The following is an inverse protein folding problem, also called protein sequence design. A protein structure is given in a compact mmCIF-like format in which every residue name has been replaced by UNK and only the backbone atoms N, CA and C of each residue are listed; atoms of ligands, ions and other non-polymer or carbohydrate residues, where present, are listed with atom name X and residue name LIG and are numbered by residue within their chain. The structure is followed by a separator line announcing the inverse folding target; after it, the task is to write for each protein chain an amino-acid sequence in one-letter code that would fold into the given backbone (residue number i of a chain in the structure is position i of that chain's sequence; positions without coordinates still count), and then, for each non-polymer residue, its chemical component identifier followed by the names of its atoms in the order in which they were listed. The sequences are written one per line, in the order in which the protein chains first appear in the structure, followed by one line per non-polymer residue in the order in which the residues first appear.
data_IF_396136380994
#
_entry.id   IF_396136380994
#
_cell.length_a   1.000
_cell.length_b   1.000
_cell.length_c   1.000
_cell.angle_alpha   90.00
_cell.angle_beta   90.00
_cell.angle_gamma   90.00
#
_symmetry.space_group_name_H-M   'P 1'
#
loop_
_entity.id
_entity.type
_entity.pdbx_description
1 polymer ?
#
# COMPACT_ATOMS: atom_id res chain seq x y z
N UNK A 1 -59.44 24.13 28.76
CA UNK A 1 -59.14 22.93 27.85
C UNK A 1 -58.38 22.03 28.86
N UNK A 2 -58.08 20.66 28.70
CA UNK A 2 -57.71 20.02 29.56
C UNK A 2 -56.12 20.01 29.02
N UNK A 3 -54.82 20.14 29.95
CA UNK A 3 -53.23 19.84 29.87
C UNK A 3 -53.24 18.69 29.55
N UNK A 4 -52.59 18.56 27.81
CA UNK A 4 -52.29 17.17 28.29
C UNK A 4 -50.39 17.21 28.54
N UNK A 5 -49.41 16.48 29.55
CA UNK A 5 -48.05 16.92 29.65
C UNK A 5 -47.85 15.01 28.96
N UNK A 6 -47.11 15.46 27.77
CA UNK A 6 -46.26 14.16 28.23
C UNK A 6 -44.91 13.40 28.19
N UNK A 7 -44.43 12.67 28.75
CA UNK A 7 -43.08 12.32 29.07
C UNK A 7 -42.58 11.28 28.23
N UNK A 8 -41.07 11.52 27.92
CA UNK A 8 -40.13 10.94 26.78
C UNK A 8 -38.86 10.90 27.75
N UNK A 9 -39.15 9.78 28.25
CA UNK A 9 -37.68 9.22 29.32
C UNK A 9 -36.59 8.38 28.25
N UNK A 10 -36.54 7.49 27.01
CA UNK A 10 -36.42 6.93 26.47
C UNK A 10 -35.42 7.35 24.77
N UNK A 11 -34.54 7.56 24.93
CA UNK A 11 -33.60 8.31 23.53
C UNK A 11 -33.19 7.16 22.53
N UNK A 12 -33.37 5.59 22.64
CA UNK A 12 -32.23 4.67 22.23
C UNK A 12 -32.52 4.68 20.57
N UNK A 13 -33.93 5.23 20.00
CA UNK A 13 -33.74 5.45 18.71
C UNK A 13 -32.80 6.50 18.02
N UNK A 14 -31.90 6.84 19.19
CA UNK A 14 -31.37 7.96 18.34
C UNK A 14 -31.33 9.43 17.58
N UNK A 15 -31.09 10.09 16.74
CA UNK A 15 -31.32 11.32 16.35
C UNK A 15 -32.41 10.68 15.21
N UNK A 16 -33.26 11.26 15.17
CA UNK A 16 -34.26 10.64 14.01
C UNK A 16 -34.28 11.53 12.90
N UNK A 17 -34.51 11.13 11.64
CA UNK A 17 -34.31 11.67 10.33
C UNK A 17 -35.76 12.81 10.60
N UNK A 18 -35.86 13.87 9.62
CA UNK A 18 -36.51 14.66 9.64
C UNK A 18 -38.17 14.66 8.85
N UNK A 19 -37.79 13.19 7.96
CA UNK A 19 -38.88 12.32 7.44
C UNK A 19 -39.62 11.65 8.74
N UNK A 20 -39.60 11.81 9.79
CA UNK A 20 -39.77 10.76 10.49
C UNK A 20 -41.06 11.80 11.27
N UNK A 21 -40.82 13.14 11.43
CA UNK A 21 -41.71 14.04 12.17
C UNK A 21 -43.34 13.54 11.66
N UNK A 22 -44.33 13.66 12.92
CA UNK A 22 -45.30 13.28 12.80
C UNK A 22 -45.81 11.73 12.70
N UNK A 23 -44.63 11.12 12.77
CA UNK A 23 -45.02 9.43 12.79
C UNK A 23 -44.81 8.69 14.30
N UNK A 24 -45.79 9.20 14.87
CA UNK A 24 -46.55 8.99 16.33
C UNK A 24 -46.53 7.00 16.46
N UNK A 25 -46.80 6.68 15.05
CA UNK A 25 -46.81 5.52 14.99
C UNK A 25 -45.82 4.60 14.98
N UNK A 26 -44.70 4.81 15.49
CA UNK A 26 -43.39 4.70 14.72
C UNK A 26 -42.82 4.38 16.07
N UNK A 27 -42.07 3.14 17.03
CA UNK A 27 -41.37 3.06 17.67
C UNK A 27 -40.67 3.95 17.87
N UNK A 28 -39.58 4.24 16.92
CA UNK A 28 -38.23 5.16 16.62
C UNK A 28 -38.59 6.48 16.45
N UNK A 29 -39.90 7.22 16.54
CA UNK A 29 -40.16 8.36 16.86
C UNK A 29 -40.42 8.29 18.17
N UNK A 30 -41.00 7.55 19.05
CA UNK A 30 -41.55 7.39 20.13
C UNK A 30 -40.28 7.54 20.81
N UNK A 31 -38.95 6.48 20.58
CA UNK A 31 -38.11 6.63 21.33
C UNK A 31 -36.75 7.59 21.00
N UNK A 32 -36.77 8.32 20.03
CA UNK A 32 -35.89 9.05 19.24
C UNK A 32 -35.92 10.70 19.45
N UNK A 33 -35.08 11.35 19.54
CA UNK A 33 -34.57 12.76 19.86
C UNK A 33 -34.48 13.79 18.41
N UNK A 34 -35.35 14.65 17.99
CA UNK A 34 -35.13 15.11 16.75
C UNK A 34 -33.49 15.93 16.76
N UNK A 35 -32.73 15.66 17.54
CA UNK A 35 -31.48 16.01 17.22
C UNK A 35 -30.24 16.06 18.54
N UNK A 36 -29.60 15.16 18.50
CA UNK A 36 -28.61 14.77 19.32
C UNK A 36 -27.28 15.23 19.14
N UNK A 37 -26.56 16.25 20.00
CA UNK A 37 -25.29 16.59 19.82
C UNK A 37 -24.29 16.96 20.73
N UNK A 38 -23.49 16.30 20.73
CA UNK A 38 -22.25 15.74 21.58
C UNK A 38 -22.71 14.82 22.45
N UNK A 39 -23.34 13.74 22.98
CA UNK A 39 -24.03 12.91 23.61
C UNK A 39 -24.23 11.43 23.24
N UNK A 40 -23.69 10.62 24.13
CA UNK A 40 -23.99 9.28 24.26
C UNK A 40 -25.10 8.66 24.68
N UNK A 41 -25.68 7.92 23.69
CA UNK A 41 -27.06 7.28 23.79
C UNK A 41 -26.55 6.09 25.12
N UNK A 42 -27.32 6.00 25.77
CA UNK A 42 -27.13 4.55 26.66
C UNK A 42 -28.27 3.45 26.35
N UNK A 43 -27.53 2.40 26.46
CA UNK A 43 -28.92 0.95 26.17
C UNK A 43 -29.76 1.23 26.90
N UNK A 44 -29.91 2.24 28.22
CA UNK A 44 -31.23 2.19 28.83
C UNK A 44 -31.68 3.44 28.83
N UNK A 45 -31.41 4.11 27.79
CA UNK A 45 -32.38 4.95 27.46
C UNK A 45 -32.16 6.25 27.51
N UNK A 46 -31.22 6.56 28.61
CA UNK A 46 -30.53 7.98 29.02
C UNK A 46 -29.74 8.26 27.92
N UNK A 47 -29.61 9.71 28.32
CA UNK A 47 -28.74 10.00 27.14
C UNK A 47 -27.36 11.16 28.21
N UNK A 48 -26.05 10.86 27.89
CA UNK A 48 -24.89 11.31 28.51
C UNK A 48 -24.47 12.75 27.35
N UNK A 49 -23.40 13.27 28.27
CA UNK A 49 -22.61 13.77 27.40
C UNK A 49 -21.39 13.02 27.16
N UNK A 50 -21.36 13.27 26.01
CA UNK A 50 -19.56 12.68 25.16
C UNK A 50 -18.69 13.20 26.40
N UNK A 51 -18.18 12.00 26.48
CA UNK A 51 -16.55 11.92 26.91
C UNK A 51 -15.72 13.35 26.10
N UNK A 52 -15.35 14.22 26.64
CA UNK A 52 -14.03 15.31 26.38
C UNK A 52 -12.96 14.73 25.43
N UNK A 53 -12.36 15.72 24.75
CA UNK A 53 -11.21 15.07 24.26
C UNK A 53 -9.99 15.60 25.51
N UNK A 54 -9.23 15.44 25.69
CA UNK A 54 -8.08 15.57 26.24
C UNK A 54 -7.23 15.71 25.24
N UNK A 55 -6.30 17.19 25.19
CA UNK A 55 -4.91 17.20 24.58
C UNK A 55 -3.90 16.74 25.11
N UNK A 56 -3.33 16.25 23.90
CA UNK A 56 -1.84 15.32 23.94
C UNK A 56 -0.61 16.38 24.02
N UNK A 57 -0.94 16.38 21.98
CA UNK A 57 0.00 17.24 21.95
C UNK A 57 0.16 18.10 20.78
N UNK A 58 0.82 18.85 20.22
CA UNK A 58 0.57 19.53 18.84
C UNK A 58 1.71 19.10 17.70
N UNK A 59 0.69 18.66 16.57
CA UNK A 59 1.34 17.78 15.54
C UNK A 59 2.30 19.00 14.88
N UNK A 60 3.58 18.31 14.49
CA UNK A 60 4.56 19.45 13.89
C UNK A 60 4.23 20.01 12.47
N UNK A 61 3.21 19.68 12.02
CA UNK A 61 2.29 19.80 10.60
C UNK A 61 1.20 19.15 10.01
N UNK A 62 1.16 19.55 8.89
CA UNK A 62 0.04 18.89 8.11
C UNK A 62 0.47 17.28 8.35
N UNK A 63 -0.65 16.15 8.46
CA UNK A 63 0.11 14.73 8.09
C UNK A 63 -0.84 13.75 8.21
N UNK A 64 -0.39 12.81 8.88
CA UNK A 64 -1.73 11.66 8.70
C UNK A 64 -1.38 10.54 9.79
N UNK A 65 -2.57 10.11 10.66
CA UNK A 65 -2.70 9.55 11.75
C UNK A 65 -2.82 8.27 11.36
N UNK A 66 -1.98 7.28 11.94
CA UNK A 66 -2.02 6.04 11.56
C UNK A 66 -2.20 4.91 13.21
N UNK A 67 -3.08 4.12 13.09
CA UNK A 67 -3.34 3.24 14.33
C UNK A 67 -2.20 1.87 13.78
N UNK A 68 -1.24 1.86 15.37
CA UNK A 68 -0.57 0.73 14.78
C UNK A 68 -0.81 -0.44 16.72
N UNK A 69 -1.44 -1.65 16.03
CA UNK A 69 -2.45 -2.09 16.95
C UNK A 69 -1.16 -3.32 17.63
N UNK A 70 -0.05 -3.94 17.89
CA UNK A 70 0.70 -5.09 17.87
C UNK A 70 -0.36 -6.22 18.75
N UNK A 71 -0.84 -5.62 20.19
CA UNK A 71 -2.12 -6.65 20.18
C UNK A 71 -3.00 -5.61 21.28
N UNK A 72 -3.85 -6.27 21.78
CA UNK A 72 -5.30 -5.65 22.90
C UNK A 72 -5.00 -4.83 23.84
N UNK A 73 -3.17 -4.79 24.22
CA UNK A 73 -2.93 -4.03 25.53
C UNK A 73 -1.33 -2.90 24.49
N UNK A 74 -0.78 -3.31 23.36
CA UNK A 74 -0.44 -2.33 23.11
C UNK A 74 -0.35 -1.49 21.43
N UNK A 75 -1.21 -0.60 21.78
CA UNK A 75 -1.59 0.32 20.57
C UNK A 75 -0.98 1.31 20.37
N UNK A 76 -0.69 1.76 19.07
CA UNK A 76 0.34 3.15 19.22
C UNK A 76 -0.71 3.58 17.68
N UNK A 77 -0.30 4.89 18.29
CA UNK A 77 -0.53 6.01 17.14
C UNK A 77 1.00 6.43 16.47
N UNK A 78 0.84 6.55 14.98
CA UNK A 78 2.03 6.59 14.27
C UNK A 78 1.53 8.49 13.59
N UNK A 79 1.93 9.12 13.92
CA UNK A 79 1.92 10.41 13.27
C UNK A 79 2.82 10.47 12.46
N UNK A 80 2.47 10.71 10.96
CA UNK A 80 2.89 10.91 9.59
C UNK A 80 3.20 12.32 9.29
N UNK A 81 4.53 13.05 9.41
CA UNK A 81 4.35 14.57 9.14
C UNK A 81 5.66 14.60 8.23
N UNK A 82 6.02 15.83 7.57
CA UNK A 82 6.88 16.32 6.87
C UNK A 82 8.45 15.55 7.31
N UNK A 83 8.95 14.51 6.57
CA UNK A 83 10.11 13.73 7.00
C UNK A 83 10.16 13.22 8.17
N UNK A 84 9.17 13.00 9.06
CA UNK A 84 9.00 12.70 10.57
C UNK A 84 7.41 11.59 10.73
N UNK A 85 7.76 10.69 11.54
CA UNK A 85 6.89 10.26 11.94
C UNK A 85 7.42 10.12 13.74
N UNK A 86 6.34 10.84 14.63
CA UNK A 86 6.05 10.69 15.91
C UNK A 86 5.16 9.31 16.44
N UNK A 87 5.89 8.65 17.52
CA UNK A 87 4.99 7.71 18.00
C UNK A 87 4.30 7.66 19.50
N UNK A 88 3.19 7.53 19.38
CA UNK A 88 2.69 7.95 20.75
C UNK A 88 2.15 6.58 21.34
N UNK A 89 2.56 6.41 22.41
CA UNK A 89 1.89 5.37 23.66
C UNK A 89 0.93 6.19 25.09
N UNK A 90 -0.04 5.54 24.85
CA UNK A 90 -0.90 5.91 26.20
C UNK A 90 -1.29 7.49 26.32
N UNK A 91 -0.78 8.45 25.15
CA UNK A 91 -1.08 9.82 25.04
C UNK A 91 0.57 10.20 25.41
N UNK A 92 1.18 9.32 25.65
CA UNK A 92 2.67 10.05 25.70
C UNK A 92 3.84 9.82 24.22
N UNK A 93 4.41 11.18 23.80
CA UNK A 93 5.62 10.78 22.76
C UNK A 93 6.33 9.82 23.15
N UNK A 94 6.53 8.21 23.00
CA UNK A 94 7.61 7.88 23.21
C UNK A 94 8.60 7.37 22.39
N UNK A 95 8.54 8.55 20.57
CA UNK A 95 9.52 8.16 19.88
C UNK A 95 9.67 8.97 18.41
N UNK A 96 10.56 9.44 17.94
CA UNK A 96 10.50 10.29 16.57
C UNK A 96 11.40 9.87 15.87
N UNK A 97 11.13 9.11 14.46
CA UNK A 97 12.08 8.86 13.02
C UNK A 97 11.91 9.31 12.15
N UNK A 98 12.93 9.48 11.68
CA UNK A 98 12.86 9.98 10.20
C UNK A 98 12.53 8.94 9.08
N UNK A 99 11.36 9.73 8.17
CA UNK A 99 10.80 9.06 7.08
C UNK A 99 11.49 9.89 6.37
N UNK A 100 10.62 9.30 4.71
CA UNK A 100 11.35 9.44 3.41
C UNK A 100 10.05 10.24 2.92
N UNK A 101 8.95 10.33 3.88
CA UNK A 101 7.64 10.99 2.55
C UNK A 101 7.54 12.64 3.29
N UNK A 102 7.55 13.51 1.81
CA UNK A 102 7.56 14.66 2.11
C UNK A 102 6.16 14.70 2.03
N UNK A 103 5.72 16.06 2.53
CA UNK A 103 4.47 16.36 2.83
C UNK A 103 3.30 16.00 1.65
N UNK A 104 3.60 16.71 0.50
CA UNK A 104 2.70 16.09 -0.48
C UNK A 104 2.27 14.56 -0.40
N UNK A 105 2.76 13.85 -0.19
CA UNK A 105 2.77 12.44 -0.52
C UNK A 105 1.98 11.93 0.94
N UNK A 106 1.44 12.34 1.82
CA UNK A 106 1.35 11.73 3.20
C UNK A 106 0.16 11.40 2.90
N UNK A 107 -0.81 12.60 2.36
CA UNK A 107 -2.23 12.08 2.05
C UNK A 107 -2.56 10.96 1.45
N UNK A 108 -1.74 10.68 0.69
CA UNK A 108 -1.74 9.32 -0.53
C UNK A 108 -1.16 7.99 0.07
N UNK A 109 -0.61 7.83 1.20
CA UNK A 109 0.41 6.63 1.81
C UNK A 109 -1.17 5.80 1.77
N UNK A 110 -0.57 4.63 1.32
CA UNK A 110 -1.73 3.58 1.68
C UNK A 110 -0.46 2.45 2.40
N UNK A 111 -1.38 2.00 3.51
CA UNK A 111 -0.53 0.94 4.06
C UNK A 111 -1.37 -0.13 4.55
N UNK A 112 -0.69 -1.41 5.14
CA UNK A 112 -1.35 -2.69 5.66
C UNK A 112 -0.16 -2.92 6.96
N UNK A 113 -0.71 -3.62 7.83
CA UNK A 113 0.33 -3.91 8.98
C UNK A 113 -0.33 -5.60 9.30
N UNK A 114 0.88 -6.10 9.80
CA UNK A 114 0.96 -7.29 10.25
C UNK A 114 1.71 -7.46 11.50
N UNK A 115 1.25 -8.18 12.42
CA UNK A 115 1.63 -8.20 13.87
C UNK A 115 2.66 -6.77 14.35
N UNK A 116 4.25 -7.16 14.32
CA UNK A 116 5.08 -6.15 14.69
C UNK A 116 5.27 -4.90 13.35
N UNK A 117 4.65 -5.65 12.44
CA UNK A 117 5.13 -4.94 10.64
C UNK A 117 4.19 -4.14 10.31
N UNK A 118 4.38 -2.49 9.77
CA UNK A 118 3.81 -1.70 8.99
C UNK A 118 4.43 -1.76 7.54
N UNK A 119 3.61 -1.94 6.60
CA UNK A 119 3.80 -1.74 4.94
C UNK A 119 3.30 -0.70 4.30
N UNK A 120 4.13 0.06 3.97
CA UNK A 120 3.69 1.57 3.69
C UNK A 120 4.10 1.98 2.29
N UNK A 121 3.12 2.27 1.44
CA UNK A 121 3.51 2.36 0.11
C UNK A 121 2.72 3.70 -0.55
N UNK A 122 3.49 4.15 -1.51
CA UNK A 122 3.19 5.72 -2.58
C UNK A 122 3.96 5.82 -3.93
N UNK A 123 2.90 5.85 -4.78
CA UNK A 123 3.59 5.73 -6.62
C UNK A 123 4.65 6.06 -6.46
N UNK A 124 5.18 7.19 -5.91
CA UNK A 124 6.21 8.09 -5.94
C UNK A 124 8.07 8.05 -5.26
N UNK A 125 7.67 6.83 -4.49
CA UNK A 125 8.30 6.49 -3.42
C UNK A 125 8.73 4.88 -3.06
N UNK A 126 9.90 4.42 -3.29
CA UNK A 126 10.43 3.21 -3.12
C UNK A 126 9.20 2.30 -1.54
N UNK A 127 8.34 1.34 -1.24
CA UNK A 127 7.86 0.73 -0.29
C UNK A 127 9.02 0.31 1.12
N UNK A 128 7.78 1.14 1.53
CA UNK A 128 8.92 0.99 3.23
C UNK A 128 8.05 -0.13 3.93
N UNK A 129 9.16 -0.84 5.21
CA UNK A 129 8.67 -1.83 5.66
C UNK A 129 8.88 -0.94 7.07
N UNK A 130 7.80 -0.52 8.01
CA UNK A 130 8.60 -0.12 9.34
C UNK A 130 7.85 -1.32 10.38
N UNK A 131 9.00 -1.56 10.81
CA UNK A 131 9.05 -2.36 12.46
C UNK A 131 9.46 -2.21 13.79
N UNK A 132 8.13 -2.55 14.70
CA UNK A 132 8.60 -2.38 16.04
C UNK A 132 9.12 -3.16 16.36
N UNK A 133 10.79 -2.86 17.29
CA UNK A 133 11.36 -3.66 18.02
C UNK A 133 11.61 -3.49 19.50
N UNK A 134 11.07 -2.44 20.10
CA UNK A 134 10.44 -1.97 21.32
C UNK A 134 9.43 -1.19 21.65
N UNK A 135 9.18 -0.65 22.77
CA UNK A 135 8.17 0.37 22.94
C UNK A 135 8.30 1.59 22.08
N UNK A 136 9.89 1.86 22.37
CA UNK A 136 10.58 3.20 21.82
C UNK A 136 11.11 2.92 20.50
N UNK A 137 12.05 1.67 20.05
CA UNK A 137 12.74 1.26 19.10
C UNK A 137 11.78 0.64 18.06
N UNK A 138 12.28 1.78 16.77
CA UNK A 138 11.19 1.43 15.71
C UNK A 138 12.28 1.69 14.45
N UNK A 139 12.28 1.61 13.52
CA UNK A 139 13.06 0.85 12.14
C UNK A 139 12.22 1.15 10.77
N UNK A 140 12.52 1.84 10.29
CA UNK A 140 12.19 1.69 8.53
C UNK A 140 13.51 1.08 7.58
N UNK A 141 12.91 0.52 7.16
CA UNK A 141 13.56 -0.72 5.94
C UNK A 141 12.96 -0.46 4.57
N UNK A 142 13.80 -0.73 3.59
CA UNK A 142 13.08 -1.44 2.48
C UNK A 142 12.54 -2.37 2.13
N UNK A 143 11.28 -2.50 1.49
CA UNK A 143 11.15 -3.84 1.07
C UNK A 143 12.01 -4.22 0.45
N UNK A 144 12.06 -6.16 0.82
CA UNK A 144 12.77 -6.84 -0.50
C UNK A 144 12.03 -8.26 -0.38
N UNK A 145 12.24 -8.28 -1.92
CA UNK A 145 11.72 -9.20 -2.24
C UNK A 145 12.11 -10.39 -2.14
N UNK A 146 11.90 -11.66 -2.09
CA UNK A 146 12.61 -13.15 -1.94
C UNK A 146 13.29 -13.41 -3.24
N UNK A 147 14.90 -13.66 -2.57
CA UNK A 147 15.59 -13.59 -3.68
C UNK A 147 15.83 -15.25 -3.79
N UNK A 148 16.17 -16.02 -5.22
CA UNK A 148 16.55 -17.34 -5.06
C UNK A 148 17.67 -17.25 -6.05
N UNK A 149 18.91 -18.02 -5.83
CA UNK A 149 19.65 -17.85 -6.62
C UNK A 149 20.55 -16.88 -7.72
N UNK A 150 20.01 -15.56 -7.15
CA UNK A 150 20.39 -14.31 -7.66
C UNK A 150 18.84 -14.13 -8.56
N UNK A 151 17.67 -14.55 -8.57
CA UNK A 151 16.64 -14.31 -9.47
C UNK A 151 16.01 -13.54 -8.02
N UNK A 152 15.07 -12.12 -8.82
CA UNK A 152 14.45 -11.48 -7.49
C UNK A 152 13.11 -11.66 -8.05
N UNK A 153 12.32 -12.66 -6.76
CA UNK A 153 10.71 -12.35 -7.14
C UNK A 153 9.91 -11.67 -7.02
N UNK A 154 10.38 -10.22 -7.84
CA UNK A 154 9.84 -9.26 -7.79
C UNK A 154 8.53 -9.33 -8.99
N UNK A 155 7.54 -8.44 -9.03
CA UNK A 155 7.12 -8.49 -10.40
C UNK A 155 7.31 -7.59 -11.73
N UNK A 156 7.01 -8.13 -12.57
CA UNK A 156 7.67 -7.53 -13.83
C UNK A 156 6.23 -7.59 -14.62
N UNK A 157 6.75 -6.40 -16.03
CA UNK A 157 5.89 -6.35 -16.84
C UNK A 157 6.53 -5.43 -18.10
N UNK A 158 5.87 -5.79 -18.93
CA UNK A 158 6.27 -4.96 -20.70
C UNK A 158 5.48 -3.72 -20.75
N UNK A 159 6.36 -2.30 -20.12
CA UNK A 159 5.32 -1.06 -20.87
C UNK A 159 5.79 -0.80 -21.84
N UNK A 160 6.67 -1.17 -22.71
CA UNK A 160 7.43 -0.67 -24.48
C UNK A 160 5.53 -1.44 -24.82
N UNK A 161 5.87 -0.90 -26.55
CA UNK A 161 4.93 -1.96 -27.24
C UNK A 161 5.16 -3.38 -27.45
N UNK A 162 4.11 -4.18 -27.74
CA UNK A 162 4.51 -5.33 -28.19
C UNK A 162 5.52 -6.23 -28.95
N UNK A 163 5.58 -5.16 -30.26
CA UNK A 163 6.35 -5.46 -31.36
C UNK A 163 7.94 -4.78 -30.49
N UNK A 164 8.12 -4.06 -29.73
CA UNK A 164 9.87 -4.00 -29.82
C UNK A 164 10.41 -5.43 -29.15
N UNK A 165 12.12 -5.24 -29.58
CA UNK A 165 12.64 -6.61 -29.18
C UNK A 165 13.94 -5.84 -28.64
N UNK A 166 14.19 -6.98 -27.55
CA UNK A 166 15.62 -6.77 -27.12
C UNK A 166 16.41 -7.73 -27.59
N UNK A 167 17.82 -6.97 -28.14
CA UNK A 167 18.89 -8.55 -28.75
C UNK A 167 20.12 -8.09 -28.14
N UNK A 168 20.31 -9.04 -27.33
CA UNK A 168 21.46 -8.70 -26.66
C UNK A 168 22.68 -9.27 -26.96
N UNK A 169 24.36 -9.26 -27.09
CA UNK A 169 25.26 -9.25 -27.39
C UNK A 169 25.87 -10.88 -27.24
N UNK A 170 25.46 -11.12 -26.32
CA UNK A 170 25.93 -12.77 -25.38
C UNK A 170 24.94 -13.20 -24.52
N UNK A 171 25.39 -14.42 -24.06
CA UNK A 171 24.18 -15.08 -23.16
C UNK A 171 24.62 -15.01 -21.40
N UNK A 172 26.15 -14.70 -21.11
CA UNK A 172 26.48 -14.95 -19.96
C UNK A 172 27.65 -13.76 -19.62
N UNK A 173 28.09 -13.13 -18.70
CA UNK A 173 28.74 -12.29 -18.18
C UNK A 173 28.09 -10.84 -18.37
N UNK A 174 29.06 -10.01 -18.90
CA UNK A 174 28.40 -8.63 -19.45
C UNK A 174 28.07 -8.44 -20.64
N UNK A 175 27.10 -7.75 -21.12
CA UNK A 175 26.50 -7.97 -22.08
C UNK A 175 26.24 -6.42 -22.48
N UNK A 176 25.93 -6.33 -23.99
CA UNK A 176 25.02 -5.00 -24.67
C UNK A 176 23.82 -5.48 -24.90
N UNK A 177 22.55 -4.71 -24.58
CA UNK A 177 21.75 -5.24 -24.57
C UNK A 177 20.78 -3.70 -25.54
N UNK A 178 20.28 -3.91 -27.09
CA UNK A 178 19.92 -2.99 -27.61
C UNK A 178 18.43 -3.30 -28.37
N UNK A 179 17.62 -2.03 -27.62
CA UNK A 179 16.28 -2.16 -28.13
C UNK A 179 16.20 -1.75 -29.69
N UNK A 180 15.05 -1.94 -30.05
CA UNK A 180 14.15 -1.71 -31.45
C UNK A 180 13.66 -0.35 -31.76
N UNK A 181 13.78 0.06 -29.81
CA UNK A 181 12.91 1.42 -30.14
C UNK A 181 13.22 2.06 -28.73
N UNK A 182 13.38 3.05 -28.62
CA UNK A 182 13.29 3.95 -26.90
C UNK A 182 12.24 2.86 -25.90
N UNK A 183 13.30 2.44 -25.03
CA UNK A 183 13.05 1.72 -24.15
C UNK A 183 13.69 2.22 -22.80
N UNK A 184 15.17 2.72 -22.88
CA UNK A 184 16.04 2.56 -21.44
C UNK A 184 16.35 4.52 -21.34
N UNK A 185 16.14 4.47 -19.79
CA UNK A 185 16.03 5.42 -19.18
C UNK A 185 17.15 5.60 -17.89
N UNK A 186 17.66 6.40 -17.73
CA UNK A 186 19.06 6.74 -16.56
C UNK A 186 18.51 6.33 -15.44
N UNK A 187 17.34 6.19 -14.86
CA UNK A 187 16.94 5.80 -14.09
C UNK A 187 16.91 4.06 -13.78
N UNK A 188 16.92 3.59 -14.48
CA UNK A 188 16.98 1.88 -15.12
C UNK A 188 18.16 1.52 -14.69
N UNK A 189 19.01 2.61 -14.30
CA UNK A 189 20.29 1.54 -13.39
C UNK A 189 19.71 0.98 -12.40
N UNK A 190 20.67 -0.39 -12.15
CA UNK A 190 20.48 -0.98 -11.00
C UNK A 190 18.80 -1.98 -10.91
N UNK A 191 18.35 -1.30 -11.94
CA UNK A 191 16.71 -2.47 -12.56
C UNK A 191 16.94 -3.65 -12.75
N UNK A 192 16.62 -4.92 -12.89
CA UNK A 192 16.17 -5.99 -12.80
C UNK A 192 15.17 -5.93 -14.72
N UNK A 193 15.57 -6.81 -15.58
CA UNK A 193 14.93 -6.82 -16.96
C UNK A 193 14.60 -8.49 -17.05
N UNK A 194 13.62 -8.98 -17.36
CA UNK A 194 13.69 -10.83 -18.26
C UNK A 194 13.65 -10.64 -19.42
N UNK A 195 14.38 -11.29 -19.77
CA UNK A 195 14.53 -11.80 -21.15
C UNK A 195 14.35 -13.36 -21.32
N UNK A 196 12.98 -13.80 -21.46
CA UNK A 196 12.65 -14.96 -22.08
C UNK A 196 12.53 -15.77 -20.90
N UNK A 197 12.07 -14.94 -19.92
CA UNK A 197 12.23 -15.57 -18.27
C UNK A 197 13.71 -15.75 -17.74
N UNK A 198 14.68 -14.89 -18.63
CA UNK A 198 15.69 -15.22 -17.89
C UNK A 198 16.25 -13.68 -17.69
N UNK A 199 16.78 -13.66 -16.40
CA UNK A 199 16.59 -12.25 -15.66
C UNK A 199 18.44 -11.84 -15.55
N UNK A 200 18.17 -10.41 -16.07
CA UNK A 200 19.60 -9.70 -16.04
C UNK A 200 19.62 -8.17 -15.40
N UNK A 201 20.81 -7.38 -14.88
CA UNK A 201 20.87 -6.38 -14.37
C UNK A 201 21.26 -5.14 -15.21
N UNK A 202 20.66 -4.32 -15.78
CA UNK A 202 20.68 -2.86 -15.86
C UNK A 202 21.94 -2.14 -14.76
N UNK A 203 23.26 -2.38 -15.82
CA UNK A 203 24.52 -2.09 -15.08
C UNK A 203 24.85 0.28 -15.45
N UNK A 204 24.73 0.00 -16.53
CA UNK A 204 24.57 1.31 -17.88
C UNK A 204 23.89 1.63 -18.37
N UNK A 205 23.27 2.69 -18.79
CA UNK A 205 22.30 3.04 -19.54
C UNK A 205 23.42 3.95 -20.34
N UNK A 206 23.67 3.62 -21.93
CA UNK A 206 24.13 4.24 -22.92
C UNK A 206 23.50 4.84 -23.97
N UNK A 207 21.96 5.06 -24.55
CA UNK A 207 21.08 5.37 -25.33
C UNK A 207 19.98 5.07 -24.85
N UNK A 208 18.94 5.84 -25.18
CA UNK A 208 17.26 5.44 -25.14
C UNK A 208 17.59 4.18 -25.95
N UNK A 209 18.08 3.39 -26.46
CA UNK A 209 18.13 2.43 -27.11
C UNK A 209 19.25 1.22 -26.90
N UNK A 210 20.25 1.60 -26.33
CA UNK A 210 21.35 0.78 -25.88
C UNK A 210 21.87 0.85 -24.33
N UNK A 211 21.69 -0.14 -23.50
CA UNK A 211 22.46 -0.46 -22.08
C UNK A 211 23.54 -1.56 -21.87
N UNK A 212 23.91 -1.49 -20.65
CA UNK A 212 25.25 -2.70 -20.35
C UNK A 212 24.14 -3.66 -19.66
N UNK A 213 24.27 -4.54 -19.47
CA UNK A 213 23.61 -5.31 -18.30
C UNK A 213 24.85 -6.83 -18.08
N UNK A 214 24.70 -6.95 -17.11
CA UNK A 214 24.97 -7.83 -16.51
C UNK A 214 24.20 -9.72 -16.08
N UNK A 215 24.59 -10.73 -17.19
CA UNK A 215 23.55 -11.51 -16.49
C UNK A 215 23.81 -12.69 -15.81
N UNK A 216 22.43 -12.56 -15.17
CA UNK A 216 22.08 -13.02 -13.14
C UNK A 216 21.52 -14.67 -14.24
N UNK A 217 20.97 -14.92 -14.95
CA UNK A 217 20.58 -16.46 -15.43
C UNK A 217 21.19 -16.37 -17.09
N UNK A 218 21.76 -17.59 -17.27
CA UNK A 218 22.18 -17.60 -18.97
C UNK A 218 21.14 -17.71 -19.96
N UNK A 219 21.20 -16.71 -20.70
CA UNK A 219 20.70 -16.51 -21.85
C UNK A 219 20.62 -17.89 -22.30
N UNK A 220 19.23 -18.22 -22.80
CA UNK A 220 18.97 -19.65 -23.98
C UNK A 220 19.70 -19.20 -25.01
N UNK A 221 19.90 -17.71 -25.88
CA UNK A 221 20.69 -17.66 -27.23
C UNK A 221 20.79 -15.78 -27.16
N UNK A 222 21.23 -15.40 -28.10
CA UNK A 222 21.62 -13.89 -28.20
C UNK A 222 20.93 -13.45 -29.03
N UNK A 223 19.85 -13.93 -29.92
CA UNK A 223 18.75 -13.22 -30.69
C UNK A 223 17.98 -12.11 -30.26
N UNK A 224 17.65 -12.13 -31.12
CA UNK A 224 16.42 -10.31 -30.59
C UNK A 224 15.34 -11.48 -30.61
N UNK A 225 14.54 -10.92 -29.36
CA UNK A 225 13.42 -11.65 -29.00
C UNK A 225 12.43 -10.17 -28.39
N UNK A 226 10.91 -10.57 -28.65
CA UNK A 226 9.62 -10.05 -27.63
C UNK A 226 9.28 -10.16 -26.85
N UNK A 227 9.94 -11.23 -26.11
CA UNK A 227 9.58 -11.80 -25.24
C UNK A 227 10.81 -11.42 -23.90
N UNK A 228 9.92 -10.23 -23.41
CA UNK A 228 10.94 -9.53 -22.40
C UNK A 228 10.28 -8.26 -21.56
N UNK A 229 10.70 -8.33 -20.37
CA UNK A 229 10.06 -7.84 -19.36
C UNK A 229 10.94 -7.01 -18.78
N UNK A 230 10.69 -5.61 -17.91
CA UNK A 230 10.85 -4.88 -16.77
C UNK A 230 10.52 -4.94 -15.76
N UNK A 231 11.36 -4.99 -14.24
CA UNK A 231 10.65 -5.30 -12.87
C UNK A 231 9.57 -3.64 -13.22
N UNK A 232 8.33 -4.14 -12.73
CA UNK A 232 7.11 -3.30 -12.35
C UNK A 232 7.16 -2.14 -11.59
N UNK A 233 7.98 -2.45 -10.68
CA UNK A 233 8.26 -1.26 -9.37
C UNK A 233 9.87 -0.99 -9.50
N UNK A 234 10.27 0.53 -9.94
CA UNK A 234 11.38 0.95 -10.29
C UNK A 234 11.12 2.76 -10.09
N UNK A 235 12.12 3.21 -9.87
CA UNK A 235 12.69 4.93 -9.83
C UNK A 235 11.62 5.27 -11.36
N UNK A 236 12.09 4.53 -12.24
CA UNK A 236 11.08 5.04 -14.10
C UNK A 236 9.72 4.49 -14.07
N UNK A 237 9.19 3.35 -13.72
CA UNK A 237 7.99 3.31 -13.41
C UNK A 237 6.86 3.51 -12.56
N UNK A 238 7.62 3.83 -11.27
CA UNK A 238 7.42 4.26 -9.91
C UNK A 238 6.60 2.81 -9.52
N UNK A 239 6.05 3.38 -8.15
CA UNK A 239 5.60 2.12 -7.07
C UNK A 239 4.86 1.68 -6.74
N UNK A 240 4.50 0.78 -6.00
CA UNK A 240 3.08 0.32 -5.57
C UNK A 240 2.12 1.82 -5.24
N UNK A 241 0.80 1.48 -5.33
CA UNK A 241 -0.50 2.67 -4.87
C UNK A 241 -1.00 2.13 -4.01
N UNK A 242 -1.37 0.90 -3.43
CA UNK A 242 -2.07 0.59 -2.77
C UNK A 242 -1.39 -1.35 -2.08
N UNK A 243 -1.78 -1.32 -0.72
CA UNK A 243 -1.47 -2.70 -0.44
C UNK A 243 -2.23 -3.31 1.06
N UNK A 244 -2.84 -4.51 0.91
CA UNK A 244 -3.03 -5.30 1.68
C UNK A 244 -2.95 -6.66 1.66
N UNK A 245 -3.24 -7.52 2.58
CA UNK A 245 -3.68 -8.59 3.20
C UNK A 245 -4.85 -9.52 2.56
N UNK A 246 -4.47 -10.49 2.28
CA UNK A 246 -5.70 -11.31 1.67
C UNK A 246 -5.66 -13.21 1.48
N UNK A 247 -5.51 -13.63 2.40
CA UNK A 247 -5.62 -15.41 2.59
C UNK A 247 -4.13 -15.59 2.93
N UNK A 248 -3.53 -15.40 3.62
CA UNK A 248 -1.95 -15.00 3.86
C UNK A 248 -0.85 -14.73 2.51
N UNK A 249 -1.34 -13.71 1.39
CA UNK A 249 -0.84 -13.02 0.67
C UNK A 249 -1.14 -11.92 0.87
N UNK A 250 0.56 -11.40 0.40
CA UNK A 250 -0.05 -9.71 0.16
C UNK A 250 0.01 -9.59 -1.45
N UNK A 251 -0.82 -8.48 -1.55
CA UNK A 251 -2.07 -8.45 -2.46
C UNK A 251 -1.41 -6.67 -2.75
N UNK A 252 -1.02 -6.50 -3.85
CA UNK A 252 -0.95 -4.85 -4.41
C UNK A 252 -1.49 -4.76 -5.23
N UNK A 253 -2.21 -3.57 -5.13
CA UNK A 253 -3.43 -2.92 -6.11
C UNK A 253 -3.06 -1.85 -6.58
N UNK A 254 -2.45 -1.87 -8.40
CA UNK A 254 -1.89 -0.66 -8.78
C UNK A 254 -0.16 -0.10 -8.47
N UNK A 255 0.25 0.39 -9.84
CA UNK A 255 1.61 1.21 -9.71
C UNK A 255 1.13 2.56 -10.27
N UNK A 256 2.21 3.03 -10.41
CA UNK A 256 2.08 4.76 -10.57
C UNK A 256 2.15 4.69 -12.10
N UNK A 257 2.44 3.85 -12.90
CA UNK A 257 2.68 3.59 -14.80
C UNK A 257 1.82 2.37 -15.18
N UNK A 258 1.54 1.41 -13.99
CA UNK A 258 0.34 0.13 -13.92
C UNK A 258 -0.67 0.26 -13.19
N UNK A 259 -1.57 1.37 -13.10
CA UNK A 259 -2.58 1.70 -12.25
C UNK A 259 -3.91 0.28 -12.37
N UNK A 260 -3.71 -0.22 -12.86
CA UNK A 260 -5.20 -1.54 -13.68
C UNK A 260 -4.48 -3.05 -13.19
N UNK A 261 -3.41 -2.96 -12.41
CA UNK A 261 -3.05 -4.21 -12.22
C UNK A 261 -3.14 -4.43 -10.67
N UNK A 262 -3.67 -6.23 -10.74
CA UNK A 262 -3.21 -6.26 -9.44
C UNK A 262 -2.72 -7.92 -9.14
N UNK A 263 -1.14 -7.88 -8.15
CA UNK A 263 -0.15 -9.04 -7.99
C UNK A 263 -0.52 -9.34 -6.32
N UNK A 264 -0.59 -10.72 -6.57
CA UNK A 264 -0.69 -11.55 -5.50
C UNK A 264 0.32 -12.19 -5.16
N UNK A 265 1.12 -12.14 -4.03
CA UNK A 265 2.43 -13.13 -3.38
C UNK A 265 2.07 -14.25 -3.56
N UNK A 266 2.54 -15.10 -3.29
CA UNK A 266 2.43 -16.72 -3.25
C UNK A 266 2.14 -16.88 -1.69
N UNK A 267 1.06 -18.08 -1.57
CA UNK A 267 0.73 -17.98 -0.47
C UNK A 267 1.81 -18.07 1.01
N UNK A 268 1.80 -17.76 1.74
CA UNK A 268 2.75 -18.08 2.91
C UNK A 268 3.75 -17.34 2.69
N UNK A 269 4.66 -16.75 1.55
CA UNK A 269 5.58 -16.48 1.20
C UNK A 269 4.92 -14.86 0.54
N UNK A 270 5.19 -13.82 1.60
CA UNK A 270 4.13 -12.38 1.71
C UNK A 270 4.70 -11.81 0.67
N UNK A 271 6.54 -12.21 0.44
CA UNK A 271 6.90 -11.23 -0.49
C UNK A 271 7.70 -11.56 -1.65
N UNK A 272 7.30 -13.18 -1.91
CA UNK A 272 7.63 -14.24 -3.30
C UNK A 272 6.61 -13.95 -4.49
N UNK A 273 6.73 -12.48 -5.40
CA UNK A 273 5.53 -12.87 -6.50
C UNK A 273 6.25 -13.64 -8.04
N UNK A 274 6.52 -14.83 -7.73
CA UNK A 274 6.27 -15.61 -8.58
C UNK A 274 5.42 -16.38 -9.37
N UNK A 275 5.11 -16.15 -10.46
CA UNK A 275 4.36 -16.88 -11.11
C UNK A 275 4.16 -18.42 -11.11
N UNK A 276 5.85 -19.16 -11.06
CA UNK A 276 5.94 -20.32 -11.21
C UNK A 276 5.40 -21.28 -12.51
N UNK A 277 4.49 -21.95 -12.25
CA UNK A 277 4.28 -23.12 -13.35
C UNK A 277 2.45 -22.99 -12.99
N UNK A 278 1.80 -22.17 -12.52
CA UNK A 278 0.54 -22.14 -12.22
C UNK A 278 0.02 -23.02 -10.84
N UNK A 279 1.18 -23.83 -10.03
CA UNK A 279 0.62 -24.52 -8.49
C UNK A 279 -0.58 -23.97 -7.97
N UNK A 280 -1.08 -24.20 -7.18
CA UNK A 280 -2.35 -23.61 -5.73
C UNK A 280 -2.02 -22.47 -5.21
N UNK A 281 -0.39 -22.80 -4.46
CA UNK A 281 -0.07 -22.19 -3.84
C UNK A 281 1.15 -20.42 -4.26
N UNK A 282 1.00 -20.62 -5.82
CA UNK A 282 2.11 -19.55 -6.95
C UNK A 282 0.92 -18.25 -7.01
N UNK A 283 2.15 -17.36 -7.09
CA UNK A 283 1.43 -15.93 -7.15
C UNK A 283 0.56 -15.65 -8.45
N UNK A 284 -0.55 -14.95 -8.13
CA UNK A 284 -1.33 -14.59 -9.12
C UNK A 284 -1.55 -13.11 -9.22
N UNK A 285 -1.45 -12.48 -11.23
CA UNK A 285 -1.07 -11.56 -11.56
C UNK A 285 -2.29 -11.71 -12.61
N UNK A 286 -2.87 -10.21 -12.59
CA UNK A 286 -4.02 -9.88 -13.38
C UNK A 286 -4.30 -8.29 -13.27
N UNK A 287 -4.69 -8.36 -14.57
CA UNK A 287 -5.11 -6.75 -15.17
C UNK A 287 -6.67 -6.84 -14.88
N UNK A 288 -7.41 -5.97 -14.10
CA UNK A 288 -8.19 -5.13 -13.89
C UNK A 288 -8.78 -4.77 -14.94
N UNK A 289 -9.36 -5.77 -15.84
CA UNK A 289 -10.06 -5.20 -17.04
C UNK A 289 -11.64 -4.99 -17.01
N UNK A 290 -12.25 -3.41 -17.53
CA UNK A 290 -13.32 -3.55 -17.25
C UNK A 290 -13.80 -3.01 -18.09
N UNK A 291 -15.55 -3.78 -18.65
CA UNK A 291 -15.81 -3.12 -20.28
C UNK A 291 -16.54 -1.47 -20.50
N UNK A 292 -16.50 -0.73 -19.29
CA UNK A 292 -16.69 0.75 -18.56
C UNK A 292 -15.19 1.06 -17.95
N UNK A 293 -14.85 2.22 -18.77
CA UNK A 293 -13.72 3.01 -17.85
C UNK A 293 -14.39 4.32 -16.64
#
# INVERSE_FOLDING_TARGET
MPRLTTHKSNFTAGEVSARLLGRSDLRSYANGAAKLRNVVIQPTGGVTRRAGTRFVDMAPGPGRLIAFEFNTEQTYLLCFSHLQIDVYTDGVKTATIAAPWIEAQIAKLAWVQSADTLLVVHPDTAPKKITRTSHADWQIADWVFAETNSRIHQPHHKFSAADVTLNPTGTSGTITVTASAPVFDAGHVGTRFRIANKEIEITAVSSATSATATVKETLANANATKDWEEQSFSPVRGYPATVTFHQDRTVIGGSRDLPNQIWMSKSADLFNFDLGEGLDDEAIEFALLSDQV
#
